data_IF_159090873639
#
_entry.id   IF_159090873639
#
_cell.length_a   1.000
_cell.length_b   1.000
_cell.length_c   1.000
_cell.angle_alpha   90.00
_cell.angle_beta   90.00
_cell.angle_gamma   90.00
#
_symmetry.space_group_name_H-M   'P 1'
#
loop_
_entity.id
_entity.type
_entity.pdbx_description
1 polymer ?
#
# COMPACT_ATOMS: atom_id res chain seq x y z
N UNK A 1 -7.44 -49.64 -47.62
CA UNK A 1 -6.60 -49.32 -46.54
C UNK A 1 -6.78 -48.08 -46.11
N UNK A 2 -7.17 -47.64 -44.52
CA UNK A 2 -6.71 -46.70 -44.32
C UNK A 2 -7.30 -46.40 -42.80
N UNK A 3 -6.54 -47.06 -41.58
CA UNK A 3 -6.92 -47.19 -40.18
C UNK A 3 -5.94 -45.56 -40.03
N UNK A 4 -7.35 -44.47 -39.38
CA UNK A 4 -6.58 -43.46 -38.56
C UNK A 4 -6.00 -43.76 -37.65
N UNK A 5 -5.00 -43.47 -37.41
CA UNK A 5 -3.58 -42.85 -36.27
C UNK A 5 -4.36 -41.79 -35.60
N UNK A 6 -5.13 -42.51 -34.17
CA UNK A 6 -5.36 -40.79 -33.45
C UNK A 6 -4.09 -40.80 -32.66
N UNK A 7 -3.53 -39.23 -32.75
CA UNK A 7 -2.40 -38.89 -32.25
C UNK A 7 -2.35 -39.17 -30.85
N UNK A 8 -1.47 -40.11 -29.87
CA UNK A 8 -1.37 -40.61 -28.59
C UNK A 8 -1.52 -38.52 -27.40
N UNK A 9 -2.29 -38.53 -26.60
CA UNK A 9 -2.50 -37.24 -26.19
C UNK A 9 -1.65 -37.41 -24.53
N UNK A 10 -0.54 -37.31 -25.38
CA UNK A 10 0.70 -37.09 -23.68
C UNK A 10 -0.08 -36.08 -22.42
N UNK A 11 -0.60 -36.54 -22.05
CA UNK A 11 -1.01 -35.58 -20.63
C UNK A 11 0.07 -35.51 -19.88
N UNK A 12 0.83 -34.14 -19.58
CA UNK A 12 2.09 -34.25 -18.66
C UNK A 12 1.70 -33.56 -17.26
N UNK A 13 1.46 -35.03 -16.41
CA UNK A 13 0.45 -34.95 -15.10
C UNK A 13 1.72 -34.67 -14.20
N UNK A 14 1.64 -32.98 -13.98
CA UNK A 14 2.56 -32.84 -12.78
C UNK A 14 1.51 -32.97 -11.69
N UNK A 15 2.60 -33.47 -10.53
CA UNK A 15 1.73 -34.30 -9.48
C UNK A 15 2.33 -33.13 -8.53
N UNK A 16 1.52 -32.56 -7.22
CA UNK A 16 1.80 -31.65 -7.01
C UNK A 16 2.52 -32.46 -5.50
N UNK A 17 2.99 -33.70 -5.44
CA UNK A 17 4.08 -34.79 -4.39
C UNK A 17 5.82 -34.37 -4.98
N UNK A 18 5.75 -34.01 -6.44
CA UNK A 18 7.09 -34.20 -7.02
C UNK A 18 7.49 -32.98 -6.51
N UNK A 19 6.92 -32.29 -6.09
CA UNK A 19 7.73 -30.48 -5.74
C UNK A 19 8.74 -31.39 -4.70
N UNK A 20 9.92 -31.07 -4.77
CA UNK A 20 11.33 -31.33 -3.96
C UNK A 20 10.49 -30.16 -2.18
N UNK A 21 11.02 -31.21 -1.47
CA UNK A 21 9.95 -30.34 -0.06
C UNK A 21 10.98 -29.54 0.40
N UNK A 22 12.00 -29.09 -0.04
CA UNK A 22 13.28 -28.34 0.52
C UNK A 22 14.00 -27.90 -0.87
N UNK A 23 13.88 -26.55 -1.05
CA UNK A 23 15.25 -25.49 -2.06
C UNK A 23 15.99 -25.00 -1.40
N UNK A 24 17.17 -25.08 -0.86
CA UNK A 24 17.86 -24.08 0.01
C UNK A 24 17.99 -23.10 -0.82
N UNK A 25 17.57 -22.27 -0.35
CA UNK A 25 18.03 -20.46 -0.98
C UNK A 25 19.65 -20.17 -1.39
N UNK A 26 20.40 -20.47 -1.98
CA UNK A 26 21.24 -20.00 -2.38
C UNK A 26 22.32 -18.92 -1.83
N UNK A 27 22.87 -19.26 -0.58
CA UNK A 27 23.56 -18.40 0.21
C UNK A 27 24.20 -17.24 -0.28
N UNK A 28 23.62 -16.01 -0.15
CA UNK A 28 24.68 -14.86 -1.57
C UNK A 28 25.63 -14.19 0.26
N UNK A 29 26.80 -14.85 -0.32
CA UNK A 29 27.80 -14.35 1.16
C UNK A 29 27.89 -12.76 0.88
N UNK A 30 27.55 -12.25 1.44
CA UNK A 30 27.32 -11.09 2.04
C UNK A 30 28.77 -10.48 2.15
N UNK A 31 29.66 -9.75 1.23
CA UNK A 31 30.72 -9.09 1.91
C UNK A 31 30.71 -8.37 2.41
N UNK A 32 31.07 -8.67 4.06
CA UNK A 32 31.16 -7.38 4.88
C UNK A 32 32.25 -6.47 4.94
N UNK A 33 33.07 -6.16 3.63
CA UNK A 33 33.80 -5.16 3.54
C UNK A 33 33.58 -3.61 3.95
N UNK A 34 33.80 -3.31 4.92
CA UNK A 34 33.53 -1.62 5.45
C UNK A 34 34.52 -0.71 4.84
N UNK A 35 33.90 0.35 3.91
CA UNK A 35 34.57 0.51 2.98
C UNK A 35 35.57 1.92 3.74
N UNK A 36 36.88 1.98 3.89
CA UNK A 36 37.87 3.06 4.12
C UNK A 36 36.82 4.34 4.59
N UNK A 37 36.62 4.88 5.71
CA UNK A 37 35.95 6.41 6.04
C UNK A 37 36.71 7.44 4.45
N UNK A 38 35.61 7.82 3.61
CA UNK A 38 36.41 8.91 2.82
C UNK A 38 37.00 10.22 4.14
N UNK A 39 37.82 10.46 3.41
CA UNK A 39 38.08 11.95 4.26
C UNK A 39 37.70 13.62 3.90
N UNK A 40 36.74 13.16 3.45
CA UNK A 40 35.78 14.42 2.39
C UNK A 40 34.84 14.57 3.71
N UNK A 41 34.39 15.62 3.86
CA UNK A 41 32.99 16.19 4.43
C UNK A 41 31.67 15.21 3.97
N UNK A 42 30.98 14.25 4.34
CA UNK A 42 30.30 14.15 3.94
C UNK A 42 28.66 14.75 4.21
N UNK A 43 28.06 15.11 3.64
CA UNK A 43 26.99 16.38 3.54
C UNK A 43 25.88 15.10 4.17
N UNK A 44 25.59 15.41 5.91
CA UNK A 44 25.31 14.39 6.86
C UNK A 44 23.52 15.06 6.61
N UNK A 45 23.15 16.34 6.24
CA UNK A 45 22.17 16.85 5.85
C UNK A 45 21.08 15.74 5.32
N UNK A 46 21.18 15.02 4.04
CA UNK A 46 20.68 14.03 3.62
C UNK A 46 20.21 13.22 4.74
N UNK A 47 21.01 12.75 5.59
CA UNK A 47 20.27 11.89 6.80
C UNK A 47 19.14 12.27 7.34
N UNK A 48 18.52 13.47 7.19
CA UNK A 48 17.42 14.21 7.65
C UNK A 48 16.22 14.46 7.07
N UNK A 49 16.64 14.12 5.71
CA UNK A 49 14.94 13.89 4.90
C UNK A 49 14.41 12.98 5.15
N UNK A 50 13.80 13.33 6.52
CA UNK A 50 12.24 12.71 7.31
C UNK A 50 10.91 13.65 6.72
N UNK A 51 10.33 12.89 5.62
CA UNK A 51 9.18 14.04 5.28
C UNK A 51 8.09 13.47 6.81
N UNK A 52 8.20 14.79 7.54
CA UNK A 52 7.01 14.73 8.76
C UNK A 52 5.70 14.77 8.15
N UNK A 53 4.73 13.78 8.85
CA UNK A 53 3.21 14.41 8.19
C UNK A 53 2.19 14.72 9.23
N UNK A 54 2.18 15.97 9.28
CA UNK A 54 1.03 16.47 10.75
C UNK A 54 -0.07 15.49 10.72
N UNK A 55 -0.16 14.58 11.47
CA UNK A 55 -1.11 13.99 11.43
C UNK A 55 -2.68 14.46 12.24
N UNK A 56 -2.48 15.35 12.91
CA UNK A 56 -3.55 16.17 13.59
C UNK A 56 -4.53 16.89 12.56
N UNK A 57 -3.35 17.21 11.28
CA UNK A 57 -4.30 17.97 10.33
C UNK A 57 -4.88 16.64 9.34
N UNK A 58 -4.53 15.80 9.11
CA UNK A 58 -5.16 14.99 8.97
C UNK A 58 -6.59 14.54 9.52
N UNK A 59 -6.37 14.35 10.61
CA UNK A 59 -7.30 14.37 11.71
C UNK A 59 -8.26 15.02 11.47
N UNK A 60 -8.13 15.81 11.27
CA UNK A 60 -9.11 17.22 11.11
C UNK A 60 -9.81 17.26 9.75
N UNK A 61 -9.87 17.08 8.91
CA UNK A 61 -9.79 16.94 7.73
C UNK A 61 -11.17 15.78 7.43
N UNK A 62 -10.76 14.82 8.26
CA UNK A 62 -11.70 13.59 8.67
C UNK A 62 -12.74 14.30 9.32
N UNK A 63 -12.67 14.63 10.40
CA UNK A 63 -13.64 15.03 10.92
C UNK A 63 -14.52 16.26 10.48
N UNK A 64 -13.87 16.84 9.65
CA UNK A 64 -14.42 18.18 8.50
C UNK A 64 -15.80 17.82 7.75
N UNK A 65 -15.45 16.40 7.21
CA UNK A 65 -15.96 16.03 6.12
C UNK A 65 -16.70 15.44 7.21
N UNK A 66 -17.16 14.80 7.97
CA UNK A 66 -18.40 13.44 9.23
C UNK A 66 -18.88 15.00 9.44
N UNK A 67 -18.22 16.34 9.46
CA UNK A 67 -19.36 16.91 10.18
C UNK A 67 -20.35 17.69 9.00
N UNK A 68 -20.14 17.32 8.08
CA UNK A 68 -21.17 17.32 6.58
C UNK A 68 -22.36 15.88 6.08
N UNK A 69 -21.38 14.60 6.38
CA UNK A 69 -21.80 13.56 6.34
C UNK A 69 -21.49 12.52 7.39
N UNK A 70 -22.57 11.49 7.50
CA UNK A 70 -22.36 10.75 8.89
C UNK A 70 -21.15 9.59 8.54
N UNK A 71 -20.97 10.04 7.13
CA UNK A 71 -19.68 8.62 7.20
C UNK A 71 -19.15 9.15 5.23
N UNK A 72 -17.89 8.65 5.04
CA UNK A 72 -17.12 9.47 4.08
C UNK A 72 -15.91 8.67 4.03
N UNK A 73 -15.89 8.28 2.32
CA UNK A 73 -14.72 7.42 2.01
C UNK A 73 -13.48 7.77 1.59
N UNK A 74 -12.48 7.53 2.34
CA UNK A 74 -11.13 7.82 2.11
C UNK A 74 -10.93 8.36 0.68
N UNK A 75 -11.13 8.26 -0.85
CA UNK A 75 -11.37 8.49 -1.63
C UNK A 75 -12.09 9.48 -2.31
N UNK A 76 -13.12 9.76 -1.67
CA UNK A 76 -14.32 10.87 -1.61
C UNK A 76 -13.42 11.81 -1.02
N UNK A 77 -13.00 11.87 0.31
CA UNK A 77 -12.23 12.46 1.12
C UNK A 77 -10.97 13.21 0.24
N UNK A 78 -10.61 12.24 -0.83
CA UNK A 78 -9.01 12.70 -0.85
C UNK A 78 -9.07 13.52 -2.37
N UNK A 79 -10.35 13.25 -3.17
CA UNK A 79 -11.22 14.60 -4.16
C UNK A 79 -11.40 15.74 -3.66
N UNK A 80 -11.84 15.90 -2.31
CA UNK A 80 -11.84 17.45 -1.88
C UNK A 80 -11.03 17.75 -1.04
N UNK A 81 -10.18 17.15 -0.48
CA UNK A 81 -8.33 17.53 -0.21
C UNK A 81 -7.55 16.70 -1.20
N UNK A 82 -6.68 17.18 -2.21
CA UNK A 82 -5.80 16.10 -2.82
C UNK A 82 -4.82 16.17 -1.43
N UNK A 83 -3.59 15.27 -1.86
CA UNK A 83 -2.41 14.96 -0.81
C UNK A 83 -1.78 15.74 -1.03
N UNK A 84 -0.87 16.34 -0.20
CA UNK A 84 -0.30 17.48 -0.56
C UNK A 84 1.33 16.77 0.11
N UNK A 85 1.64 15.75 0.96
CA UNK A 85 2.86 14.92 0.98
C UNK A 85 2.89 13.53 -0.02
N UNK A 86 1.47 13.23 -0.89
CA UNK A 86 1.64 12.23 -1.60
C UNK A 86 1.76 11.04 -0.55
N UNK A 87 2.32 9.97 -0.78
CA UNK A 87 2.10 8.47 -0.28
C UNK A 87 1.88 7.95 0.86
N UNK A 88 3.05 9.39 1.42
CA UNK A 88 3.64 9.48 3.16
C UNK A 88 1.89 9.51 3.80
N UNK A 89 1.10 10.59 3.05
CA UNK A 89 -0.01 10.91 3.78
C UNK A 89 -0.94 10.22 3.17
N UNK A 90 -1.42 9.00 2.33
CA UNK A 90 -2.29 8.26 1.94
C UNK A 90 -1.89 6.77 3.38
N UNK A 91 -0.82 6.70 3.62
CA UNK A 91 -0.10 5.33 4.23
C UNK A 91 -0.62 5.94 5.83
N UNK A 92 -0.60 7.07 6.19
CA UNK A 92 -0.90 7.70 7.51
C UNK A 92 -2.56 7.52 7.41
N UNK A 93 -3.68 8.23 6.22
CA UNK A 93 -4.51 8.06 6.95
C UNK A 93 -5.28 6.33 6.76
N UNK A 94 -4.62 5.38 6.17
CA UNK A 94 -4.49 4.40 6.57
C UNK A 94 -4.35 3.74 7.27
N UNK A 95 -3.08 4.06 8.25
CA UNK A 95 -2.91 3.59 9.36
C UNK A 95 -3.85 4.32 10.53
N UNK A 96 -4.36 5.72 10.68
CA UNK A 96 -5.41 5.89 10.97
C UNK A 96 -6.61 5.70 11.19
N UNK A 97 -6.85 4.90 9.91
CA UNK A 97 -8.22 4.20 9.93
C UNK A 97 -8.48 2.62 10.32
N UNK A 98 -7.00 1.90 10.40
CA UNK A 98 -6.75 0.35 11.58
C UNK A 98 -7.44 0.81 12.80
N UNK A 99 -6.26 1.96 12.96
CA UNK A 99 -6.41 2.52 14.47
C UNK A 99 -8.17 2.81 15.43
N UNK A 100 -8.59 3.32 14.55
CA UNK A 100 -9.82 4.07 14.86
C UNK A 100 -10.99 2.79 14.93
N UNK A 101 -11.80 2.79 16.00
CA UNK A 101 -12.58 1.69 16.22
C UNK A 101 -14.08 2.24 15.01
N UNK A 102 -13.66 3.58 14.65
CA UNK A 102 -15.13 3.86 13.80
C UNK A 102 -14.88 3.73 11.98
N UNK A 103 -14.01 3.53 11.96
CA UNK A 103 -13.71 3.01 10.80
C UNK A 103 -13.86 1.66 10.02
N UNK A 104 -14.24 1.40 8.73
CA UNK A 104 -14.59 0.45 7.93
C UNK A 104 -13.37 0.24 6.97
N UNK A 105 -12.55 -1.15 6.42
CA UNK A 105 -12.05 -0.93 5.32
C UNK A 105 -12.24 -2.58 4.66
N UNK A 106 -12.49 -2.28 3.89
CA UNK A 106 -13.21 -3.43 2.75
C UNK A 106 -11.81 -3.38 1.62
N UNK A 107 -11.34 -4.84 2.00
CA UNK A 107 -10.23 -5.47 0.91
C UNK A 107 -10.90 -5.94 -0.17
N UNK A 108 -12.32 -6.51 -0.87
CA UNK A 108 -12.74 -6.62 -2.04
C UNK A 108 -13.14 -5.54 -2.89
N UNK A 109 -13.15 -4.08 -2.16
CA UNK A 109 -13.50 -3.19 -3.15
C UNK A 109 -11.84 -2.42 -3.19
N UNK A 110 -11.85 -1.46 -4.11
CA UNK A 110 -10.21 -0.50 -4.21
C UNK A 110 -11.04 0.49 -4.98
N UNK A 111 -10.21 1.76 -4.00
CA UNK A 111 -10.43 2.86 -4.75
C UNK A 111 -8.96 3.55 -5.19
N UNK A 112 -8.72 4.58 -5.85
CA UNK A 112 -7.44 5.01 -6.38
C UNK A 112 -7.43 6.24 -6.48
N UNK A 113 -5.98 7.00 -6.28
CA UNK A 113 -5.32 8.45 -5.92
C UNK A 113 -4.27 8.37 -6.43
N UNK A 114 -4.92 9.75 -7.59
CA UNK A 114 -3.48 10.29 -8.33
C UNK A 114 -2.77 11.68 -7.79
N UNK A 115 -1.18 11.64 -7.27
CA UNK A 115 -1.13 13.02 -6.97
C UNK A 115 0.13 13.11 -7.70
N UNK A 116 1.13 14.60 -7.53
CA UNK A 116 2.12 14.97 -8.71
C UNK A 116 3.20 14.79 -7.40
N UNK A 117 4.31 14.01 -7.21
CA UNK A 117 5.37 13.71 -6.32
C UNK A 117 6.65 14.96 -5.97
N UNK A 118 6.81 15.73 -5.61
CA UNK A 118 8.14 16.64 -5.55
C UNK A 118 9.19 16.60 -7.05
N UNK A 119 9.33 15.97 -7.37
CA UNK A 119 9.92 15.55 -9.04
C UNK A 119 9.07 16.19 -10.16
N UNK A 120 7.71 16.40 -9.70
CA UNK A 120 6.84 16.14 -10.73
C UNK A 120 6.31 15.46 -11.29
N UNK A 121 7.06 14.19 -10.69
CA UNK A 121 6.10 12.99 -11.93
C UNK A 121 4.23 12.47 -11.30
N UNK A 122 3.76 12.58 -12.29
CA UNK A 122 2.42 11.42 -12.11
C UNK A 122 2.65 10.41 -11.20
N UNK A 123 2.25 10.15 -9.90
CA UNK A 123 1.95 8.80 -8.97
C UNK A 123 0.09 8.84 -9.30
N UNK A 124 0.36 7.13 -8.95
CA UNK A 124 -1.01 6.86 -8.45
C UNK A 124 -0.72 5.86 -7.62
N UNK A 125 -1.54 5.80 -6.64
CA UNK A 125 -2.07 4.34 -5.92
C UNK A 125 -3.12 4.29 -5.65
N UNK A 126 -3.41 2.72 -5.61
CA UNK A 126 -4.49 1.43 -5.03
C UNK A 126 -4.19 1.29 -3.93
N UNK A 127 -5.62 1.41 -3.27
CA UNK A 127 -6.09 1.04 -1.68
C UNK A 127 -6.87 0.52 -1.47
N UNK A 128 -7.00 -0.44 -0.68
CA UNK A 128 -8.85 -1.30 0.10
C UNK A 128 -9.82 -0.16 -0.11
N UNK A 129 -11.09 0.06 -0.07
CA UNK A 129 -11.77 1.24 -0.25
C UNK A 129 -12.37 1.17 1.63
N UNK A 130 -11.84 2.99 2.12
CA UNK A 130 -11.47 2.36 3.20
C UNK A 130 -12.71 3.75 3.52
N UNK A 131 -13.77 2.96 4.67
CA UNK A 131 -15.03 4.39 5.18
C UNK A 131 -14.32 5.28 6.54
N UNK A 132 -14.54 6.08 7.01
CA UNK A 132 -14.90 7.18 8.47
C UNK A 132 -15.94 6.77 8.45
N UNK A 133 -16.54 6.85 9.94
CA UNK A 133 -17.57 7.36 10.48
C UNK A 133 -18.05 7.57 11.49
N UNK A 134 -19.32 8.85 11.75
CA UNK A 134 -19.67 9.22 13.04
C UNK A 134 -19.54 8.34 14.30
N UNK A 135 -18.56 8.94 15.35
CA UNK A 135 -18.97 7.91 16.81
C UNK A 135 -20.14 7.97 16.83
N UNK A 136 -21.40 8.67 16.68
CA UNK A 136 -22.72 8.64 16.61
C UNK A 136 -23.58 7.69 15.83
N UNK A 137 -22.97 7.20 14.79
CA UNK A 137 -23.25 6.11 13.70
C UNK A 137 -23.58 5.04 14.01
N UNK A 138 -23.11 4.43 15.00
CA UNK A 138 -22.57 3.04 15.69
C UNK A 138 -23.98 2.85 16.75
N UNK A 139 -25.34 2.63 16.21
CA UNK A 139 -26.40 2.32 16.36
C UNK A 139 -25.95 0.59 16.70
N UNK A 140 -26.32 0.50 17.77
CA UNK A 140 -27.15 -1.18 18.57
C UNK A 140 -27.42 -2.10 17.05
N UNK A 141 -27.33 -3.32 17.27
CA UNK A 141 -27.93 -4.33 17.05
C UNK A 141 -29.09 -3.89 15.70
#
# INVERSE_FOLDING_TARGET
GMWMEVPDYQTKLSLLMEMPLFSPAQQKELNSSIPEPTKEPVDTDRLFDCIYVDRHRLQRNIDEALTEETQVSLGLLLKKRPLQLGLSELITYLQMAEEEPFSLIDDQEQDSVSWIDETGLRKEATFPKTIFCHRGSHGTE
#
